data_IF_126700475064
#
_entry.id   IF_126700475064
#
_cell.length_a   1.000
_cell.length_b   1.000
_cell.length_c   1.000
_cell.angle_alpha   90.00
_cell.angle_beta   90.00
_cell.angle_gamma   90.00
#
_symmetry.space_group_name_H-M   'P 1'
#
loop_
_entity.id
_entity.type
_entity.pdbx_description
1 polymer ?
#
# COMPACT_ATOMS: atom_id res chain seq x y z
N UNK A 1 19.79 5.30 16.98
CA UNK A 1 19.17 4.12 16.05
C UNK A 1 19.95 3.48 15.50
N UNK A 2 20.34 2.10 15.10
CA UNK A 2 21.08 1.45 14.35
C UNK A 2 21.10 1.36 13.29
N UNK A 3 21.88 1.92 12.20
CA UNK A 3 21.90 1.87 10.63
C UNK A 3 21.03 0.55 10.15
N UNK A 4 21.61 -0.17 10.69
CA UNK A 4 20.27 -1.43 10.83
C UNK A 4 18.72 -1.38 10.86
N UNK A 5 18.49 -0.98 11.64
CA UNK A 5 17.25 -0.08 12.30
C UNK A 5 16.49 1.02 11.20
N UNK A 6 17.36 1.65 10.94
CA UNK A 6 17.07 2.84 9.29
C UNK A 6 16.99 2.19 8.30
N UNK A 7 18.25 1.11 7.90
CA UNK A 7 17.74 0.48 6.65
C UNK A 7 16.56 -0.83 6.45
N UNK A 8 16.09 -1.01 7.55
CA UNK A 8 14.84 -2.00 7.45
C UNK A 8 13.70 -0.97 7.22
N UNK A 9 13.41 0.08 8.18
CA UNK A 9 12.24 1.08 7.91
C UNK A 9 12.35 1.91 6.79
N UNK A 10 13.23 1.97 5.99
CA UNK A 10 13.31 3.11 4.87
C UNK A 10 13.17 1.56 3.02
N UNK A 11 13.57 0.38 3.12
CA UNK A 11 13.22 -0.41 2.66
C UNK A 11 12.09 -1.19 2.85
N UNK A 12 10.88 -0.64 3.92
CA UNK A 12 9.79 -1.59 4.25
C UNK A 12 8.51 -0.94 2.90
N UNK A 13 8.10 -2.34 2.81
CA UNK A 13 6.93 -2.13 1.23
C UNK A 13 6.23 -1.22 2.05
N UNK A 14 5.25 -0.38 0.50
CA UNK A 14 4.54 0.58 1.03
C UNK A 14 3.25 0.57 0.69
N UNK A 15 2.67 -0.13 1.39
CA UNK A 15 1.22 -0.78 1.86
C UNK A 15 0.03 -0.21 2.05
N UNK A 16 -0.97 0.13 2.17
CA UNK A 16 -2.43 0.58 2.92
C UNK A 16 -3.00 -0.48 3.12
N UNK A 17 -3.97 -0.65 4.15
CA UNK A 17 -4.86 -1.41 4.86
C UNK A 17 -6.16 -0.33 5.12
N UNK A 18 -6.87 -1.15 4.01
CA UNK A 18 -8.14 -1.01 3.69
C UNK A 18 -8.92 -1.48 4.07
N UNK A 19 -10.39 -0.93 5.60
CA UNK A 19 -10.94 -1.58 6.71
C UNK A 19 -12.23 -2.49 5.64
N UNK A 20 -12.34 -3.37 6.38
CA UNK A 20 -13.51 -4.51 5.98
C UNK A 20 -14.88 -3.61 5.70
N UNK A 21 -15.27 -2.48 6.50
CA UNK A 21 -16.38 -1.91 6.60
C UNK A 21 -16.22 -1.12 5.31
N UNK A 22 -15.23 -0.45 5.14
CA UNK A 22 -15.22 0.63 3.74
C UNK A 22 -15.05 -0.79 2.72
N UNK A 23 -14.71 -1.72 2.39
CA UNK A 23 -14.80 -2.66 1.27
C UNK A 23 -16.36 -2.96 1.56
N UNK A 24 -16.91 -3.13 2.24
CA UNK A 24 -18.49 -3.69 2.39
C UNK A 24 -19.55 -2.82 2.08
N UNK A 25 -18.83 -1.47 1.97
CA UNK A 25 -19.68 -0.59 1.71
C UNK A 25 -19.63 -0.22 0.60
N UNK A 26 -19.00 -0.36 -0.19
CA UNK A 26 -18.68 -0.55 -1.92
C UNK A 26 -19.04 -1.82 -2.99
N UNK A 27 -18.49 -2.94 -2.32
CA UNK A 27 -18.54 -4.46 -2.54
C UNK A 27 -19.76 -5.42 -1.81
N UNK A 28 -20.78 -5.65 -2.07
CA UNK A 28 -21.39 -6.33 -1.65
C UNK A 28 -21.60 -7.90 -2.66
N UNK A 29 -22.38 -8.81 -2.23
CA UNK A 29 -22.48 -9.93 -2.77
C UNK A 29 -22.98 -9.95 -4.91
N UNK A 30 -23.33 -8.65 -4.67
CA UNK A 30 -24.71 -8.71 -5.89
C UNK A 30 -23.31 -7.67 -6.72
N UNK A 31 -22.44 -6.88 -6.18
CA UNK A 31 -21.84 -6.23 -6.67
C UNK A 31 -20.61 -6.84 -7.77
N UNK A 32 -20.03 -6.71 -8.85
CA UNK A 32 -18.97 -7.16 -9.77
C UNK A 32 -17.70 -6.50 -9.20
N UNK A 33 -16.75 -7.48 -8.46
CA UNK A 33 -15.80 -7.28 -8.76
C UNK A 33 -14.48 -6.99 -9.53
N UNK A 34 -15.25 -7.27 -10.47
CA UNK A 34 -14.23 -6.87 -11.99
C UNK A 34 -13.81 -5.55 -12.26
N UNK A 35 -14.39 -4.60 -11.52
CA UNK A 35 -14.31 -3.46 -12.06
C UNK A 35 -12.83 -2.83 -11.32
N UNK A 36 -12.19 -3.97 -10.38
CA UNK A 36 -10.65 -3.64 -9.88
C UNK A 36 -10.42 -4.26 -10.84
N UNK A 37 -10.56 -5.12 -11.80
CA UNK A 37 -9.40 -5.97 -13.23
C UNK A 37 -9.23 -4.39 -14.10
N UNK A 38 -9.69 -3.54 -14.27
CA UNK A 38 -10.06 -2.69 -15.01
C UNK A 38 -8.56 -1.74 -15.62
N UNK A 39 -8.60 -1.24 -14.46
CA UNK A 39 -7.42 0.29 -14.49
C UNK A 39 -6.03 0.22 -13.43
N UNK A 40 -6.07 -1.15 -13.84
CA UNK A 40 -4.52 -1.94 -12.32
C UNK A 40 -3.92 -1.57 -13.70
N UNK A 41 -2.48 -0.38 -13.93
CA UNK A 41 -1.87 -0.27 -14.18
C UNK A 41 -0.11 -0.33 -13.46
N UNK A 42 -0.81 -1.31 -12.12
CA UNK A 42 0.42 -1.08 -10.89
C UNK A 42 0.30 -3.21 -11.08
N UNK A 43 1.32 -3.71 -11.16
CA UNK A 43 1.28 -4.92 -11.32
C UNK A 43 1.30 -5.43 -10.01
N UNK A 44 1.73 -4.85 -8.46
CA UNK A 44 1.48 -5.16 -7.12
C UNK A 44 0.60 -5.02 -6.55
N UNK A 45 -0.68 -5.10 -7.39
CA UNK A 45 -2.21 -5.50 -7.12
C UNK A 45 -2.51 -6.94 -7.52
N UNK A 46 -2.25 -7.53 -8.74
CA UNK A 46 -1.93 -8.87 -9.09
C UNK A 46 -1.13 -9.65 -7.58
N UNK A 47 -0.09 -9.22 -7.47
CA UNK A 47 1.34 -9.88 -6.53
C UNK A 47 0.48 -9.93 -5.18
N UNK A 48 -0.38 -8.73 -4.85
CA UNK A 48 -0.92 -8.74 -3.20
C UNK A 48 -2.94 -9.68 -3.69
N UNK A 49 -3.41 -10.40 -4.89
CA UNK A 49 -4.48 -10.30 -4.78
C UNK A 49 -5.43 -9.72 -4.31
N UNK A 50 -5.13 -8.56 -4.54
CA UNK A 50 -6.25 -7.76 -3.66
C UNK A 50 -7.89 -7.98 -4.49
N UNK A 51 -8.19 -8.41 -5.42
CA UNK A 51 -9.44 -8.78 -5.91
C UNK A 51 -9.71 -10.52 -5.05
N UNK A 52 -8.95 -10.70 -5.06
CA UNK A 52 -9.23 -12.26 -4.22
C UNK A 52 -9.45 -11.94 -2.72
N UNK A 53 -8.78 -10.81 -1.94
CA UNK A 53 -8.94 -10.30 -0.61
C UNK A 53 -10.41 -9.48 -0.87
N UNK A 54 -11.10 -9.05 -1.64
CA UNK A 54 -11.80 -8.22 -1.69
C UNK A 54 -13.12 -9.18 -1.96
N UNK A 55 -13.23 -10.29 -2.69
CA UNK A 55 -13.94 -11.38 -2.47
C UNK A 55 -14.27 -12.80 -1.02
N UNK A 56 -12.80 -12.55 -0.72
CA UNK A 56 -12.86 -13.30 0.68
C UNK A 56 -13.77 -12.37 1.49
N UNK A 57 -13.57 -11.10 1.80
CA UNK A 57 -13.96 -9.85 2.82
C UNK A 57 -16.15 -10.17 2.43
N UNK A 58 -15.83 -10.19 1.30
CA UNK A 58 -17.37 -10.39 1.03
C UNK A 58 -18.22 -11.79 0.79
N UNK A 59 -17.40 -12.95 0.86
CA UNK A 59 -17.41 -13.99 1.63
C UNK A 59 -17.97 -14.70 2.95
N UNK A 60 -16.92 -13.66 3.66
CA UNK A 60 -17.31 -13.77 5.07
C UNK A 60 -18.07 -13.11 5.62
N UNK A 61 -18.98 -11.56 4.89
CA UNK A 61 -20.00 -11.56 5.44
C UNK A 61 -21.13 -12.22 5.02
N UNK A 62 -21.51 -12.75 3.79
CA UNK A 62 -22.88 -13.76 3.74
C UNK A 62 -22.59 -15.06 4.51
N UNK A 63 -21.38 -15.71 5.37
CA UNK A 63 -21.03 -16.58 5.96
C UNK A 63 -21.06 -15.81 7.61
N UNK A 64 -22.25 -16.20 7.98
CA UNK A 64 -22.62 -15.82 9.55
C UNK A 64 -21.99 -16.48 10.57
N UNK A 65 -21.14 -17.00 9.95
CA UNK A 65 -19.81 -17.98 11.45
C UNK A 65 -19.54 -17.20 12.31
N UNK A 66 -19.71 -16.87 12.96
CA UNK A 66 -19.03 -15.79 13.97
C UNK A 66 -17.85 -16.15 14.41
N UNK A 67 -17.63 -17.61 14.45
CA UNK A 67 -16.13 -18.74 15.48
C UNK A 67 -15.31 -18.68 14.33
N UNK A 68 -15.49 -18.27 13.09
CA UNK A 68 -13.94 -18.40 12.76
C UNK A 68 -13.43 -16.21 12.36
N UNK A 69 -12.42 -16.30 12.59
CA UNK A 69 -11.69 -15.03 12.34
C UNK A 69 -12.10 -14.69 11.25
N UNK A 70 -12.61 -13.30 10.91
CA UNK A 70 -12.48 -12.54 9.83
C UNK A 70 -11.28 -11.52 9.41
N UNK A 71 -11.68 -11.22 8.30
CA UNK A 71 -10.61 -10.35 7.94
C UNK A 71 -11.00 -9.16 8.23
N UNK A 72 -9.80 -8.60 8.88
CA UNK A 72 -10.23 -6.83 8.89
C UNK A 72 -10.46 -5.99 8.56
N UNK A 73 -9.20 -6.31 7.24
CA UNK A 73 -8.80 -5.39 6.32
C UNK A 73 -8.38 -6.05 5.19
N UNK A 74 -7.81 -5.22 4.05
CA UNK A 74 -6.95 -5.94 2.37
C UNK A 74 -6.58 -4.92 2.85
N UNK A 75 -5.07 -5.51 1.80
CA UNK A 75 -4.05 -5.06 1.64
C UNK A 75 -3.78 -4.43 0.13
N UNK A 76 -3.67 -3.15 0.04
CA UNK A 76 -3.20 -2.36 -1.33
C UNK A 76 -2.38 -2.19 -1.17
N UNK A 77 -1.33 -1.90 -2.64
CA UNK A 77 -0.43 -1.23 -2.47
C UNK A 77 -0.79 0.31 -2.49
N UNK A 78 0.23 0.87 -2.16
CA UNK A 78 0.68 2.58 -1.62
C UNK A 78 0.67 3.39 -3.27
N UNK A 79 0.34 4.21 -3.83
CA UNK A 79 0.61 5.06 -4.39
C UNK A 79 1.32 5.87 -4.36
N UNK A 80 1.71 5.62 -3.08
CA UNK A 80 3.41 6.56 -2.90
C UNK A 80 4.50 5.62 -2.04
N UNK A 81 5.48 5.74 -2.53
CA UNK A 81 6.82 4.83 -2.47
C UNK A 81 7.41 5.48 -0.88
N UNK A 82 7.66 4.52 0.20
CA UNK A 82 8.62 5.06 1.10
C UNK A 82 9.78 5.51 0.76
N UNK A 83 10.11 6.92 1.49
CA UNK A 83 11.37 7.75 1.44
C UNK A 83 11.55 8.28 2.47
N UNK A 84 13.05 9.21 2.38
CA UNK A 84 13.40 10.36 3.49
C UNK A 84 13.28 11.20 2.11
N UNK A 85 12.97 13.03 3.34
CA UNK A 85 13.05 13.87 2.28
C UNK A 85 13.74 14.86 3.20
N UNK A 86 14.52 14.88 2.69
CA UNK A 86 15.97 15.93 2.99
C UNK A 86 15.84 17.00 2.55
N UNK A 87 15.82 18.09 3.72
CA UNK A 87 16.04 19.45 3.72
C UNK A 87 17.58 20.21 3.56
N UNK A 88 17.78 21.09 2.51
CA UNK A 88 18.88 22.24 3.14
C UNK A 88 18.98 23.40 2.25
N UNK A 89 19.47 24.04 3.04
CA UNK A 89 19.83 25.54 1.81
C UNK A 89 20.58 25.60 0.85
N UNK A 90 19.27 26.24 -0.25
CA UNK A 90 19.75 25.69 -2.04
C UNK A 90 21.28 26.25 -2.45
N UNK A 91 21.66 27.33 -1.64
CA UNK A 91 22.98 27.96 -1.23
C UNK A 91 24.14 27.24 -0.41
N UNK A 92 23.93 26.15 0.73
CA UNK A 92 25.05 25.59 1.02
C UNK A 92 25.04 24.91 1.03
N UNK A 93 26.65 24.01 1.28
CA UNK A 93 27.67 23.21 0.25
C UNK A 93 26.37 21.96 0.49
N UNK A 94 25.94 21.41 1.94
CA UNK A 94 24.93 20.38 1.85
C UNK A 94 23.92 20.41 0.79
N UNK A 95 23.52 21.81 0.16
CA UNK A 95 22.49 21.84 -0.57
C UNK A 95 22.45 21.81 -1.71
N UNK A 96 23.99 21.69 -1.90
CA UNK A 96 24.61 22.49 -3.21
C UNK A 96 25.06 20.34 -3.76
N UNK A 97 25.45 19.72 -2.84
CA UNK A 97 25.86 18.05 -2.35
C UNK A 97 25.03 17.25 -2.82
N UNK A 98 23.82 17.56 -1.98
CA UNK A 98 22.11 17.03 -2.32
C UNK A 98 21.96 17.22 -3.77
N UNK A 99 21.75 18.24 -4.60
CA UNK A 99 21.65 18.68 -5.72
C UNK A 99 22.37 18.18 -6.88
N UNK A 100 23.58 17.69 -6.36
CA UNK A 100 24.36 17.13 -7.62
C UNK A 100 24.60 15.52 -7.23
N UNK A 101 23.92 14.99 -6.04
CA UNK A 101 23.96 13.26 -6.19
C UNK A 101 23.10 12.31 -7.16
N UNK A 102 23.36 11.79 -8.06
CA UNK A 102 22.72 11.30 -8.99
C UNK A 102 21.83 9.37 -8.13
N UNK A 103 22.64 9.09 -7.40
CA UNK A 103 21.92 7.88 -6.61
C UNK A 103 20.73 8.18 -5.72
N UNK A 104 20.69 9.76 -5.35
CA UNK A 104 19.18 9.95 -5.13
C UNK A 104 18.23 10.80 -5.92
N UNK A 105 17.55 9.77 -5.85
CA UNK A 105 16.39 9.83 -7.67
C UNK A 105 15.47 10.98 -7.15
N UNK A 106 15.32 11.96 -7.65
CA UNK A 106 14.50 12.91 -7.80
C UNK A 106 12.74 11.89 -8.07
N UNK A 107 12.11 12.06 -7.14
CA UNK A 107 10.64 11.06 -6.64
C UNK A 107 9.99 11.94 -7.79
#
# INVERSE_FOLDING_TARGET
>A
VSEAVVHQRLCSESLLLIRREDVLQRWTADTSVDSLAQDVSDPRWTVLDVQGQVRQVIREEECEDERKPKMSHIVIPAAYRSGVTLFALRHSDPGQELLRAPELPLL
#
